data_IF_123255152106
#
_entry.id   IF_123255152106
#
_cell.length_a   1.000
_cell.length_b   1.000
_cell.length_c   1.000
_cell.angle_alpha   90.00
_cell.angle_beta   90.00
_cell.angle_gamma   90.00
#
_symmetry.space_group_name_H-M   'P 1'
#
loop_
_entity.id
_entity.type
_entity.pdbx_description
1 polymer ?
#
# COMPACT_ATOMS: atom_id res chain seq x y z
N UNK A 1 -7.90 -27.60 7.23
CA UNK A 1 -6.94 -27.49 8.28
C UNK A 1 -5.82 -26.68 7.78
N UNK A 2 -5.97 -25.69 8.65
CA UNK A 2 -4.37 -24.71 8.19
C UNK A 2 -3.41 -25.00 8.64
N UNK A 3 -3.16 -26.05 8.82
CA UNK A 3 -2.03 -26.76 9.45
C UNK A 3 -1.02 -28.07 8.73
N UNK A 4 -1.49 -28.06 7.61
CA UNK A 4 -1.08 -28.81 6.09
C UNK A 4 -0.24 -28.56 5.53
N UNK A 5 0.67 -27.40 5.66
CA UNK A 5 1.87 -27.13 4.86
C UNK A 5 2.84 -26.73 5.69
N UNK A 6 4.36 -26.95 5.56
CA UNK A 6 5.26 -27.20 6.65
C UNK A 6 5.82 -25.57 5.90
N UNK A 7 6.63 -24.62 7.32
CA UNK A 7 7.05 -23.77 6.92
C UNK A 7 6.00 -22.62 7.30
N UNK A 8 5.88 -22.08 8.38
CA UNK A 8 5.14 -20.96 8.43
C UNK A 8 5.93 -19.61 9.30
N UNK A 9 6.66 -19.17 8.57
CA UNK A 9 7.49 -17.81 9.02
C UNK A 9 7.19 -17.08 9.57
N UNK A 10 7.55 -16.46 10.82
CA UNK A 10 6.79 -15.12 11.84
C UNK A 10 8.04 -13.90 11.56
N UNK A 11 7.28 -13.12 12.35
CA UNK A 11 8.17 -11.91 12.48
C UNK A 11 8.60 -11.62 14.14
N UNK A 12 9.15 -11.88 15.24
CA UNK A 12 9.63 -11.97 16.06
C UNK A 12 9.33 -10.31 16.25
N UNK A 13 8.56 -10.05 17.56
CA UNK A 13 8.17 -8.45 17.91
C UNK A 13 8.19 -8.12 19.24
N UNK A 14 8.70 -7.13 19.72
CA UNK A 14 8.88 -6.03 20.83
C UNK A 14 7.67 -5.42 20.63
N UNK A 15 6.60 -5.58 21.93
CA UNK A 15 6.17 -4.67 22.17
C UNK A 15 5.73 -3.36 22.99
N UNK A 16 6.37 -1.91 22.30
CA UNK A 16 6.50 -0.69 22.50
C UNK A 16 5.62 0.19 23.42
N UNK A 17 4.92 0.26 22.92
CA UNK A 17 3.50 0.94 23.55
C UNK A 17 2.13 -0.24 23.64
N UNK A 18 1.84 -0.06 24.90
CA UNK A 18 0.40 -0.46 25.12
C UNK A 18 -0.67 -0.08 25.85
N UNK A 19 -1.65 0.49 24.44
CA UNK A 19 -2.96 1.63 25.50
C UNK A 19 -4.33 0.90 24.94
N UNK A 20 -5.23 0.83 25.93
CA UNK A 20 -6.30 0.03 26.46
C UNK A 20 -7.24 1.28 26.86
N UNK A 21 -8.18 0.46 26.35
CA UNK A 21 -9.53 1.26 27.15
C UNK A 21 -10.67 0.53 26.96
N UNK A 22 -11.53 0.18 27.88
CA UNK A 22 -12.81 -0.42 28.66
C UNK A 22 -14.08 0.17 28.25
N UNK A 23 -14.12 1.15 27.31
CA UNK A 23 -15.44 1.51 26.61
C UNK A 23 -15.81 1.48 25.18
N UNK A 24 -16.43 0.75 24.72
CA UNK A 24 -17.70 -0.01 25.38
C UNK A 24 -17.48 -1.39 25.46
N UNK A 25 -15.97 -1.82 24.66
CA UNK A 25 -15.41 -2.95 24.89
C UNK A 25 -14.64 -2.99 25.28
N UNK A 26 -13.72 -3.67 26.16
CA UNK A 26 -11.96 -3.51 26.52
C UNK A 26 -11.20 -4.10 25.37
N UNK A 27 -10.44 -2.69 24.39
CA UNK A 27 -10.20 -2.96 23.47
C UNK A 27 -7.98 -2.15 23.92
N UNK A 28 -7.47 -3.03 23.30
CA UNK A 28 -5.94 -2.66 23.38
C UNK A 28 -5.25 -2.81 21.67
N UNK A 29 -4.59 -1.64 21.87
CA UNK A 29 -3.75 -1.00 20.37
C UNK A 29 -2.45 -1.24 20.67
N UNK A 30 -1.72 -2.14 20.67
CA UNK A 30 -0.28 -2.17 20.24
C UNK A 30 0.35 -1.51 19.35
N UNK A 31 1.68 -0.97 19.63
CA UNK A 31 2.40 -0.31 19.14
C UNK A 31 3.26 -1.48 18.84
N UNK A 32 4.22 -2.04 18.43
CA UNK A 32 5.22 -3.19 17.59
C UNK A 32 6.10 -3.01 16.77
N UNK A 33 7.59 -3.39 17.41
CA UNK A 33 8.52 -3.29 16.13
C UNK A 33 9.38 -4.57 16.30
N UNK A 34 8.95 -4.95 14.39
CA UNK A 34 9.92 -6.26 14.41
C UNK A 34 11.56 -6.59 14.40
N UNK A 35 11.76 -7.49 14.92
CA UNK A 35 12.96 -7.75 15.17
C UNK A 35 13.82 -8.60 14.21
N UNK A 36 13.30 -9.57 14.01
CA UNK A 36 13.49 -10.48 13.28
C UNK A 36 12.72 -12.16 12.94
N UNK A 37 13.08 -12.60 11.60
CA UNK A 37 12.24 -13.87 11.39
C UNK A 37 12.63 -14.96 12.19
N UNK A 38 11.38 -15.26 12.35
CA UNK A 38 11.58 -16.85 12.97
C UNK A 38 10.39 -17.80 12.07
N UNK A 39 11.19 -18.97 12.41
CA UNK A 39 9.90 -20.54 11.96
C UNK A 39 9.98 -20.95 12.89
N UNK A 40 8.40 -21.44 12.84
CA UNK A 40 7.90 -22.13 13.71
C UNK A 40 8.21 -23.70 13.63
N UNK A 41 8.95 -24.15 14.84
CA UNK A 41 9.75 -25.73 14.89
C UNK A 41 8.56 -26.57 15.38
N UNK A 42 7.52 -26.37 16.43
CA UNK A 42 6.52 -26.98 17.35
C UNK A 42 5.22 -26.40 18.16
N UNK A 43 3.86 -26.60 17.78
CA UNK A 43 2.86 -26.23 18.74
C UNK A 43 3.47 -26.65 19.92
N UNK A 44 3.26 -25.80 21.17
CA UNK A 44 3.58 -26.47 22.29
C UNK A 44 2.35 -26.61 22.96
N UNK A 45 1.34 -25.74 22.48
CA UNK A 45 0.41 -25.16 23.53
C UNK A 45 -0.77 -24.18 22.88
N UNK A 46 -2.16 -24.49 22.66
CA UNK A 46 -3.30 -23.95 22.26
C UNK A 46 -4.38 -22.74 22.94
N UNK A 47 -4.15 -23.21 23.94
CA UNK A 47 -5.43 -22.61 24.74
C UNK A 47 -4.41 -21.94 26.48
N UNK A 48 -4.77 -21.18 27.03
CA UNK A 48 -5.29 -20.02 26.36
C UNK A 48 -5.34 -19.12 25.04
N UNK A 49 -3.78 -19.53 25.37
CA UNK A 49 -3.36 -18.47 23.72
C UNK A 49 -2.15 -19.42 22.88
N UNK A 50 -1.55 -19.45 22.10
CA UNK A 50 -0.59 -20.32 21.41
C UNK A 50 0.74 -20.20 21.83
N UNK A 51 1.65 -21.47 21.97
CA UNK A 51 3.24 -21.37 22.45
C UNK A 51 3.50 -22.52 21.38
N UNK A 52 4.56 -21.81 20.87
CA UNK A 52 5.14 -22.57 20.09
C UNK A 52 6.97 -22.09 20.61
N UNK A 53 7.49 -23.60 19.74
CA UNK A 53 9.01 -23.24 19.80
C UNK A 53 9.14 -22.93 18.92
N UNK A 54 10.30 -22.27 18.45
CA UNK A 54 10.44 -20.97 17.14
C UNK A 54 12.29 -21.16 17.47
N UNK A 55 12.97 -21.38 15.62
CA UNK A 55 14.13 -20.57 15.51
C UNK A 55 14.39 -19.65 14.75
N UNK A 56 15.22 -18.38 15.39
CA UNK A 56 15.18 -17.65 14.71
C UNK A 56 16.65 -17.77 13.40
N UNK A 57 15.39 -16.95 11.99
CA UNK A 57 16.40 -17.37 11.06
C UNK A 57 17.36 -16.07 10.44
N UNK A 58 16.88 -14.97 10.81
CA UNK A 58 17.60 -13.76 10.43
C UNK A 58 18.92 -13.59 11.09
N UNK A 59 20.09 -14.14 10.86
CA UNK A 59 21.52 -13.85 11.68
C UNK A 59 22.44 -12.68 10.33
N UNK A 60 22.06 -11.68 10.31
CA UNK A 60 22.24 -10.56 9.66
C UNK A 60 24.01 -10.49 9.31
N UNK A 61 24.88 -11.32 10.16
CA UNK A 61 26.00 -11.54 10.28
C UNK A 61 26.49 -12.51 9.15
N UNK A 62 25.43 -13.69 8.86
CA UNK A 62 25.95 -14.40 7.78
C UNK A 62 25.97 -14.29 6.38
N UNK A 63 25.42 -13.07 6.02
CA UNK A 63 25.81 -13.01 4.61
C UNK A 63 26.72 -12.07 3.86
N UNK A 64 27.68 -11.95 5.02
CA UNK A 64 29.19 -11.57 4.03
C UNK A 64 29.96 -12.69 3.70
N UNK A 65 29.49 -14.26 4.18
CA UNK A 65 30.62 -15.14 3.78
C UNK A 65 30.57 -16.14 3.02
N UNK A 66 30.26 -15.67 1.65
CA UNK A 66 29.88 -16.64 0.59
C UNK A 66 30.52 -15.64 -0.77
N UNK A 67 31.88 -15.93 -1.39
CA UNK A 67 32.23 -15.17 -2.35
C UNK A 67 31.71 -15.15 -3.69
N UNK A 68 30.55 -15.37 -3.78
CA UNK A 68 29.56 -15.57 -4.69
C UNK A 68 28.80 -14.91 -4.98
N UNK A 69 27.82 -14.70 -4.42
CA UNK A 69 26.51 -14.22 -3.45
C UNK A 69 26.69 -12.79 -3.32
N UNK A 70 28.09 -11.81 -3.30
CA UNK A 70 28.40 -10.48 -2.37
C UNK A 70 28.16 -9.85 -3.58
N UNK A 71 28.60 -9.98 -5.13
CA UNK A 71 28.88 -9.28 -6.32
C UNK A 71 26.99 -9.14 -6.37
N UNK A 72 26.39 -10.09 -6.60
CA UNK A 72 25.25 -10.42 -7.18
C UNK A 72 24.31 -9.55 -6.19
N UNK A 73 24.61 -9.77 -4.76
CA UNK A 73 23.61 -9.00 -3.72
C UNK A 73 24.10 -7.37 -3.75
N UNK A 74 25.08 -7.07 -4.08
CA UNK A 74 25.56 -5.88 -4.40
C UNK A 74 24.69 -5.12 -5.50
N UNK A 75 24.66 -5.88 -6.87
CA UNK A 75 23.75 -5.43 -8.03
C UNK A 75 22.70 -5.03 -7.68
N UNK A 76 21.95 -6.14 -6.92
CA UNK A 76 20.08 -6.01 -6.70
C UNK A 76 20.34 -4.90 -5.37
N UNK A 77 21.44 -4.61 -4.56
CA UNK A 77 21.17 -3.50 -3.58
C UNK A 77 20.78 -1.89 -4.13
N UNK A 78 22.20 -2.15 -4.92
CA UNK A 78 22.53 -0.67 -5.61
C UNK A 78 21.49 -0.81 -6.59
N UNK A 79 20.49 -1.60 -7.58
CA UNK A 79 19.34 -1.15 -8.15
C UNK A 79 17.97 -1.02 -7.80
N UNK A 80 17.83 -1.69 -6.13
CA UNK A 80 16.99 -1.66 -5.12
C UNK A 80 16.87 -0.12 -4.79
N UNK A 81 17.76 0.54 -4.47
CA UNK A 81 18.02 1.94 -4.09
C UNK A 81 18.24 2.87 -5.08
N UNK A 82 18.42 2.59 -6.36
CA UNK A 82 18.01 3.12 -7.31
C UNK A 82 16.59 3.45 -7.67
N UNK A 83 15.83 2.54 -7.17
CA UNK A 83 14.02 2.25 -7.85
C UNK A 83 13.52 3.13 -6.98
N UNK A 84 14.46 2.85 -5.85
CA UNK A 84 13.41 4.02 -4.22
C UNK A 84 13.63 4.91 -4.15
N UNK A 85 15.00 5.38 -4.00
CA UNK A 85 15.09 7.20 -4.59
C UNK A 85 13.98 8.03 -5.91
N UNK A 86 14.64 6.98 -7.35
CA UNK A 86 13.61 7.39 -7.98
C UNK A 86 12.22 7.75 -7.87
N UNK A 87 11.28 6.69 -7.09
CA UNK A 87 9.91 6.53 -6.63
C UNK A 87 9.59 7.44 -5.71
N UNK A 88 10.80 8.21 -4.77
CA UNK A 88 10.88 8.95 -3.76
C UNK A 88 10.81 10.64 -4.73
N UNK A 89 11.69 10.46 -5.53
CA UNK A 89 12.07 11.95 -6.75
C UNK A 89 10.80 11.92 -7.68
N UNK A 90 9.71 11.17 -7.67
CA UNK A 90 8.83 11.43 -8.76
C UNK A 90 7.09 11.96 -7.66
N UNK A 91 7.36 11.99 -6.29
CA UNK A 91 6.52 12.61 -5.46
C UNK A 91 7.00 13.99 -5.00
N UNK A 92 5.94 14.65 -4.66
CA UNK A 92 6.23 16.01 -3.76
C UNK A 92 6.90 16.67 -3.14
N UNK A 93 8.21 16.41 -2.88
CA UNK A 93 9.12 16.88 -1.53
C UNK A 93 8.95 17.74 -0.66
N UNK A 94 8.13 18.70 -1.23
CA UNK A 94 7.52 20.01 -0.62
C UNK A 94 6.82 19.14 0.78
N UNK A 95 6.13 17.99 0.82
CA UNK A 95 5.23 17.31 1.49
C UNK A 95 6.35 16.68 2.49
N UNK A 96 6.19 17.13 4.25
CA UNK A 96 7.11 16.63 4.97
C UNK A 96 7.59 15.28 5.14
N UNK A 97 6.03 14.18 4.69
CA UNK A 97 6.25 13.11 4.81
C UNK A 97 7.10 12.80 4.25
N UNK A 98 7.08 12.81 2.71
CA UNK A 98 8.16 12.42 1.58
C UNK A 98 9.42 13.14 1.95
N UNK A 99 9.25 14.37 2.28
CA UNK A 99 11.12 14.93 3.04
C UNK A 99 11.42 13.58 3.85
N UNK A 100 10.64 13.30 4.83
CA UNK A 100 11.20 12.38 6.17
C UNK A 100 11.06 10.75 5.33
N UNK A 101 10.68 10.50 4.57
CA UNK A 101 10.71 9.22 3.72
C UNK A 101 12.25 8.77 3.13
N UNK A 102 12.54 10.38 2.09
CA UNK A 102 14.07 10.30 1.67
C UNK A 102 15.13 10.21 2.65
N UNK A 103 15.16 11.11 4.15
CA UNK A 103 15.80 11.25 4.98
C UNK A 103 15.93 9.57 5.59
N UNK A 104 14.83 8.62 5.59
CA UNK A 104 14.93 7.65 6.29
C UNK A 104 15.54 6.52 4.88
N UNK A 105 15.31 6.95 3.68
CA UNK A 105 16.03 5.90 2.42
C UNK A 105 17.85 6.31 2.55
N UNK A 106 18.21 7.51 2.74
CA UNK A 106 19.69 7.57 2.90
C UNK A 106 20.39 7.22 4.18
N UNK A 107 19.68 7.09 5.59
CA UNK A 107 20.10 6.97 6.88
C UNK A 107 19.97 5.14 7.10
N UNK A 108 19.00 4.75 6.01
CA UNK A 108 18.90 2.97 6.46
C UNK A 108 19.77 2.20 6.15
N UNK A 109 20.27 1.06 6.79
CA UNK A 109 20.85 -0.09 6.32
C UNK A 109 20.47 -0.62 4.92
N UNK A 110 21.24 -0.67 4.15
CA UNK A 110 20.93 -1.53 2.46
C UNK A 110 19.85 -2.91 2.59
N UNK A 111 20.48 -3.46 3.69
CA UNK A 111 19.85 -4.75 4.13
C UNK A 111 18.52 -4.85 4.28
N UNK A 112 17.86 -3.38 5.19
CA UNK A 112 17.02 -3.17 5.86
C UNK A 112 15.91 -2.79 4.57
N UNK A 113 16.24 -2.22 3.49
CA UNK A 113 15.25 -1.33 2.59
C UNK A 113 14.21 -2.33 1.69
N UNK A 114 14.48 -3.45 1.81
CA UNK A 114 13.26 -4.35 1.06
C UNK A 114 12.24 -4.52 2.49
N UNK A 115 12.82 -4.69 3.50
CA UNK A 115 11.46 -4.72 4.80
C UNK A 115 10.41 -3.77 5.01
N UNK A 116 11.38 -2.51 4.76
CA UNK A 116 10.77 -1.14 4.70
C UNK A 116 9.66 -0.83 4.14
N UNK A 117 10.26 -1.00 2.88
CA UNK A 117 10.09 0.13 1.84
C UNK A 117 8.68 -1.14 1.20
N UNK A 118 8.70 -2.47 1.52
CA UNK A 118 7.43 -3.31 1.03
C UNK A 118 6.73 -3.12 2.43
N UNK A 119 6.79 -2.54 3.74
CA UNK A 119 5.96 -1.86 4.64
C UNK A 119 5.13 -0.84 4.35
N UNK A 120 5.73 0.51 3.24
CA UNK A 120 5.18 1.33 2.96
C UNK A 120 4.34 1.82 1.82
N UNK A 121 4.51 1.03 0.51
CA UNK A 121 4.40 0.74 -0.78
C UNK A 121 3.45 -0.08 -0.97
N UNK A 122 2.33 0.16 -1.38
CA UNK A 122 0.97 -0.43 -1.92
C UNK A 122 1.49 -2.07 -1.96
N UNK A 123 0.77 -2.64 -1.49
CA UNK A 123 1.34 -4.46 -1.51
C UNK A 123 0.03 -4.91 -1.53
N UNK A 124 -0.44 -6.38 -1.70
CA UNK A 124 -1.26 -7.17 -1.25
C UNK A 124 -0.10 -7.83 -0.08
N UNK A 125 -1.62 -8.95 0.25
CA UNK A 125 -1.08 -9.38 1.75
C UNK A 125 -0.53 -10.65 1.20
N UNK A 126 -0.90 -11.34 -0.21
CA UNK A 126 -0.23 -12.38 -0.93
C UNK A 126 1.29 -11.77 -0.71
N UNK A 127 1.69 -10.91 -1.72
CA UNK A 127 3.03 -10.07 -1.28
C UNK A 127 3.88 -9.94 -0.45
N UNK A 128 3.16 -9.34 0.65
CA UNK A 128 3.96 -9.55 1.83
C UNK A 128 4.12 -10.58 2.51
N UNK A 129 3.29 -11.63 2.68
CA UNK A 129 4.00 -12.74 3.03
C UNK A 129 5.15 -13.79 2.11
N UNK A 130 4.78 -13.60 1.30
CA UNK A 130 6.11 -13.96 0.14
C UNK A 130 7.19 -13.12 0.50
N UNK A 131 7.11 -12.21 0.57
CA UNK A 131 8.45 -11.29 1.29
C UNK A 131 9.28 -11.59 2.45
N UNK A 132 8.18 -11.83 3.16
CA UNK A 132 8.10 -12.33 4.62
C UNK A 132 9.08 -14.03 4.65
N UNK A 133 8.43 -14.81 3.85
CA UNK A 133 9.04 -15.99 3.51
C UNK A 133 10.30 -16.47 2.98
N UNK A 134 10.98 -14.93 2.37
CA UNK A 134 12.31 -15.20 1.77
C UNK A 134 13.38 -14.40 2.78
N UNK A 135 13.51 -15.50 3.32
CA UNK A 135 14.88 -15.58 3.90
C UNK A 135 15.68 -15.06 3.75
N UNK A 136 16.23 -15.51 2.25
CA UNK A 136 17.79 -14.93 1.88
C UNK A 136 17.39 -13.42 1.25
N UNK A 137 18.56 -12.39 1.59
CA UNK A 137 18.70 -11.11 1.69
C UNK A 137 18.53 -10.76 0.28
N UNK A 138 19.08 -11.52 -0.59
CA UNK A 138 18.93 -11.55 -2.48
C UNK A 138 17.37 -11.84 -2.79
N UNK A 139 16.75 -12.94 -2.26
CA UNK A 139 15.29 -13.21 -2.76
C UNK A 139 14.52 -12.30 -2.16
N UNK A 140 15.05 -11.59 -1.70
CA UNK A 140 14.27 -10.24 -0.46
C UNK A 140 14.24 -9.39 -1.35
N UNK A 141 15.12 -8.95 -1.72
CA UNK A 141 15.76 -7.85 -2.94
C UNK A 141 14.71 -8.40 -4.98
N UNK A 142 14.86 -9.38 -5.08
CA UNK A 142 14.29 -9.91 -6.27
C UNK A 142 12.84 -10.12 -6.26
N UNK A 143 12.56 -10.28 -5.05
CA UNK A 143 10.81 -10.00 -4.78
C UNK A 143 9.99 -8.79 -4.89
N UNK A 144 11.02 -7.99 -4.34
CA UNK A 144 10.44 -6.75 -3.51
C UNK A 144 10.64 -5.32 -5.21
N UNK A 145 11.87 -5.51 -5.43
CA UNK A 145 12.25 -5.21 -7.24
C UNK A 145 10.86 -5.23 -7.68
N UNK A 146 10.39 -5.79 -8.35
CA UNK A 146 8.88 -5.67 -9.47
C UNK A 146 8.28 -4.97 -8.53
N UNK A 147 7.99 -5.10 -7.26
CA UNK A 147 6.49 -4.14 -7.06
C UNK A 147 7.22 -2.47 -6.64
N UNK A 148 8.29 -2.31 -6.62
CA UNK A 148 8.84 -0.97 -6.41
C UNK A 148 8.83 -0.58 -8.45
N UNK A 149 8.77 -1.22 -9.09
CA UNK A 149 8.92 -0.67 -10.34
C UNK A 149 7.59 -0.59 -11.05
N UNK A 150 6.72 -1.48 -10.03
CA UNK A 150 4.98 -1.61 -10.30
C UNK A 150 4.46 0.06 -10.15
N UNK A 151 4.94 0.47 -8.84
CA UNK A 151 4.64 1.81 -8.42
C UNK A 151 5.17 3.39 -9.21
N UNK A 152 6.48 2.67 -9.32
CA UNK A 152 6.98 4.11 -10.59
C UNK A 152 6.52 3.99 -11.72
N UNK A 153 6.16 2.59 -12.97
CA UNK A 153 4.97 2.96 -13.28
C UNK A 153 3.49 3.36 -13.53
N UNK A 154 3.24 3.31 -12.77
CA UNK A 154 1.39 3.17 -11.70
C UNK A 154 1.66 4.98 -11.52
N UNK A 155 3.07 5.73 -11.31
CA UNK A 155 2.82 6.83 -10.59
C UNK A 155 3.24 7.75 -12.21
N UNK A 156 4.47 7.16 -13.18
CA UNK A 156 4.45 7.79 -14.35
C UNK A 156 2.84 7.75 -15.06
N UNK A 157 1.99 6.83 -15.10
CA UNK A 157 0.69 7.05 -16.25
C UNK A 157 -0.29 8.25 -15.25
N UNK A 158 -0.03 8.46 -14.15
CA UNK A 158 -1.01 9.17 -13.48
C UNK A 158 -0.12 11.23 -13.91
N UNK A 159 1.24 11.20 -13.71
CA UNK A 159 2.29 12.08 -14.58
C UNK A 159 1.22 12.67 -16.05
N UNK A 160 1.28 11.47 -16.81
CA UNK A 160 0.98 11.62 -17.76
C UNK A 160 -0.58 12.38 -17.98
N UNK A 161 -1.25 11.37 -17.81
CA UNK A 161 -3.15 11.83 -17.51
C UNK A 161 -3.01 13.28 -16.93
N UNK A 162 -2.10 13.99 -15.90
CA UNK A 162 -1.94 15.03 -15.38
C UNK A 162 -1.48 15.90 -16.65
N UNK A 163 -0.58 16.35 -16.86
CA UNK A 163 -0.24 16.57 -18.12
C UNK A 163 -0.70 16.81 -19.24
N UNK A 164 -1.83 16.02 -19.74
CA UNK A 164 -2.48 16.45 -20.67
C UNK A 164 -3.68 16.99 -20.41
N UNK A 165 -3.95 16.69 -19.65
CA UNK A 165 -5.84 17.64 -19.07
C UNK A 165 -5.24 19.39 -18.84
N UNK A 166 -3.81 19.62 -18.30
CA UNK A 166 -3.22 20.71 -18.55
C UNK A 166 -2.95 21.93 -19.74
N UNK A 167 -2.42 20.44 -21.19
CA UNK A 167 -2.38 21.72 -21.95
C UNK A 167 -3.72 21.72 -23.10
N UNK A 168 -4.61 21.08 -22.63
CA UNK A 168 -5.91 21.62 -22.85
C UNK A 168 -6.59 22.61 -22.81
N UNK A 169 -6.60 23.14 -21.47
CA UNK A 169 -6.97 23.87 -20.52
C UNK A 169 -6.47 25.28 -21.39
N UNK A 170 -5.12 24.99 -21.58
CA UNK A 170 -4.58 26.38 -23.09
C UNK A 170 -4.49 26.55 -24.18
N UNK A 171 -5.91 25.58 -25.06
CA UNK A 171 -6.31 25.46 -25.95
C UNK A 171 -7.78 26.86 -25.79
N UNK A 172 -7.29 27.89 -25.04
CA UNK A 172 -8.69 28.64 -25.20
C UNK A 172 -8.55 29.49 -26.26
N UNK A 173 -9.64 28.27 -26.78
CA UNK A 173 -10.43 28.74 -28.15
C UNK A 173 -10.84 30.42 -28.32
N UNK A 174 -10.67 30.77 -28.74
CA UNK A 174 -11.02 32.62 -29.06
C UNK A 174 -12.14 32.36 -29.90
N UNK A 175 -13.72 32.37 -29.01
CA UNK A 175 -14.83 32.25 -29.28
C UNK A 175 -15.23 33.34 -29.67
N UNK A 176 -15.10 34.21 -31.22
CA UNK A 176 -15.79 34.97 -31.66
C UNK A 176 -17.58 34.84 -31.48
N UNK A 177 -17.98 35.69 -30.90
CA UNK A 177 -19.74 36.02 -31.23
C UNK A 177 -20.03 36.19 -32.51
N UNK A 178 -21.02 34.83 -33.30
CA UNK A 178 -21.68 35.45 -34.10
C UNK A 178 -23.03 34.29 -33.55
N UNK A 179 -24.53 35.01 -34.54
CA UNK A 179 -25.68 34.81 -33.85
C UNK A 179 -26.07 33.76 -34.75
N UNK A 180 -26.72 33.21 -33.95
CA UNK A 180 -27.81 31.97 -34.15
C UNK A 180 -28.47 31.70 -35.22
N UNK A 181 -28.61 30.67 -34.82
CA UNK A 181 -29.89 29.75 -35.61
C UNK A 181 -29.72 28.33 -35.63
N UNK A 182 -31.07 27.57 -35.07
CA UNK A 182 -31.77 26.30 -35.16
C UNK A 182 -31.43 24.83 -34.98
N UNK A 183 -32.25 24.12 -34.14
CA UNK A 183 -32.05 22.81 -33.39
C UNK A 183 -31.72 22.14 -34.60
N UNK A 184 -31.44 20.80 -34.27
CA UNK A 184 -31.71 19.50 -34.12
C UNK A 184 -30.66 18.49 -33.42
N UNK A 185 -30.86 17.50 -32.73
CA UNK A 185 -29.76 16.65 -31.05
C UNK A 185 -29.17 16.00 -32.60
N UNK A 186 -27.86 15.49 -32.23
CA UNK A 186 -26.94 14.43 -32.91
C UNK A 186 -26.05 13.79 -31.69
N UNK A 187 -26.38 12.78 -31.12
CA UNK A 187 -25.21 12.55 -29.91
C UNK A 187 -24.02 11.88 -30.49
N UNK A 188 -23.32 11.79 -29.30
CA UNK A 188 -22.23 11.35 -29.07
C UNK A 188 -21.36 11.67 -27.71
N UNK A 189 -21.53 11.22 -26.70
CA UNK A 189 -20.31 9.86 -26.40
C UNK A 189 -19.62 10.66 -25.60
N UNK A 190 -19.76 11.43 -24.47
CA UNK A 190 -18.38 11.86 -23.63
C UNK A 190 -18.58 11.03 -22.09
N UNK A 191 -18.60 9.22 -21.87
CA UNK A 191 -18.45 8.74 -20.84
C UNK A 191 -16.79 9.04 -20.37
N UNK A 192 -16.97 9.79 -19.17
CA UNK A 192 -16.12 9.42 -18.24
C UNK A 192 -15.72 10.06 -16.83
N UNK A 193 -17.01 10.12 -16.28
CA UNK A 193 -17.20 10.92 -15.10
C UNK A 193 -18.57 10.59 -14.49
N UNK A 194 -19.22 8.86 -14.95
CA UNK A 194 -20.05 8.68 -14.13
C UNK A 194 -20.35 7.01 -13.24
N UNK A 195 -19.04 6.97 -12.73
CA UNK A 195 -18.83 5.81 -11.53
C UNK A 195 -19.33 6.25 -10.25
N UNK A 196 -18.98 7.50 -9.61
CA UNK A 196 -19.52 7.84 -8.71
C UNK A 196 -20.10 8.50 -8.83
N UNK A 197 -21.12 9.27 -9.86
CA UNK A 197 -22.21 9.51 -9.80
C UNK A 197 -23.50 8.59 -9.62
N UNK A 198 -22.96 7.30 -10.13
CA UNK A 198 -24.08 6.15 -10.16
C UNK A 198 -24.36 5.57 -8.84
N UNK A 199 -23.07 5.72 -7.93
CA UNK A 199 -22.69 5.21 -7.31
C UNK A 199 -23.67 5.68 -5.59
N UNK A 200 -23.56 7.53 -5.89
CA UNK A 200 -24.79 8.03 -4.79
C UNK A 200 -26.05 7.71 -5.04
N UNK A 201 -26.48 7.31 -6.55
CA UNK A 201 -27.56 7.63 -7.10
C UNK A 201 -28.51 6.02 -6.62
N UNK A 202 -27.40 5.07 -6.76
CA UNK A 202 -27.87 3.46 -6.29
C UNK A 202 -27.82 3.68 -4.79
N UNK A 203 -27.16 4.31 -4.17
CA UNK A 203 -27.29 4.37 -2.49
C UNK A 203 -28.24 4.78 -2.18
N UNK A 204 -28.39 6.51 -2.59
CA UNK A 204 -30.43 6.94 -2.39
C UNK A 204 -31.55 5.96 -2.68
N UNK A 205 -31.33 5.25 -4.01
CA UNK A 205 -32.54 4.35 -4.35
C UNK A 205 -32.22 3.40 -3.31
N UNK A 206 -30.99 2.71 -2.43
CA UNK A 206 -31.34 1.28 -1.89
C UNK A 206 -31.96 1.77 -0.27
N UNK A 207 -31.37 3.31 -0.17
CA UNK A 207 -31.84 3.70 1.30
C UNK A 207 -33.50 3.78 1.29
N UNK A 208 -34.02 4.67 -0.07
CA UNK A 208 -35.19 4.67 -0.03
C UNK A 208 -36.01 3.38 0.15
N UNK A 209 -35.74 1.96 -0.74
CA UNK A 209 -36.36 1.37 -0.40
C UNK A 209 -36.23 0.54 0.48
N UNK A 210 -35.14 0.34 1.74
CA UNK A 210 -35.07 -0.35 2.72
C UNK A 210 -36.44 0.12 3.94
N UNK A 211 -36.69 -0.97 3.97
CA UNK A 211 -38.08 -0.96 5.41
C UNK A 211 -37.58 -0.44 6.75
N UNK A 212 -36.66 0.48 6.44
CA UNK A 212 -36.26 1.75 7.79
C UNK A 212 -37.26 2.47 8.68
N UNK A 213 -36.92 2.76 9.44
CA UNK A 213 -37.90 3.67 10.44
C UNK A 213 -37.66 4.87 9.91
N UNK A 214 -38.68 5.77 9.95
CA UNK A 214 -39.14 7.55 9.36
C UNK A 214 -37.63 7.98 9.83
N UNK A 215 -37.21 7.47 11.34
CA UNK A 215 -36.38 8.65 11.51
C UNK A 215 -34.82 8.64 11.30
N UNK A 216 -34.73 6.86 11.14
CA UNK A 216 -33.42 7.02 10.15
C UNK A 216 -33.27 7.04 8.93
N UNK A 217 -34.11 7.14 8.15
CA UNK A 217 -33.97 7.29 6.63
C UNK A 217 -33.77 8.64 6.88
N UNK A 218 -34.25 9.87 7.54
CA UNK A 218 -34.26 11.41 7.28
C UNK A 218 -32.66 11.69 7.90
N UNK A 219 -31.68 10.91 8.35
CA UNK A 219 -30.63 10.73 8.93
C UNK A 219 -29.85 10.69 7.51
N UNK A 220 -30.10 8.93 7.22
CA UNK A 220 -29.00 8.88 6.35
C UNK A 220 -29.23 9.56 4.98
N UNK A 221 -30.56 10.49 4.69
CA UNK A 221 -30.57 11.14 3.70
C UNK A 221 -29.51 12.68 3.49
N UNK A 222 -29.54 12.84 4.89
CA UNK A 222 -28.80 14.48 5.47
C UNK A 222 -27.48 13.97 5.19
N UNK A 223 -26.79 12.63 5.35
CA UNK A 223 -25.49 12.34 5.25
C UNK A 223 -25.19 11.89 3.82
N UNK A 224 -26.21 11.51 2.98
CA UNK A 224 -25.61 11.59 1.31
C UNK A 224 -25.24 13.32 0.70
N UNK A 225 -25.67 14.03 1.50
CA UNK A 225 -25.61 15.37 1.11
C UNK A 225 -24.25 16.14 1.75
N UNK A 226 -23.86 15.39 2.51
CA UNK A 226 -22.59 16.03 3.07
C UNK A 226 -21.43 15.93 2.97
#
# INVERSE_FOLDING_TARGET
SWWSNPVQIGTAALAVQVVGSNWPKPHYTLLVTGLCRFQILQLLKEKPYPIAEVEQLDRLEQFTNQHKSEEELGELSEQFYKYAVQLVEMLDMSVPAVAKLRRLLDNLPREALPDILTSIIRTSNQEKLQILDAVRLEERFKMTIPLLVRQIEGLKLLQKTRKHKQDDDKRVVAIRPNRRINHIPSTAEDEEEEEDHDDVVILEKKIRTSSMSEQALKVCLKEIKR
#
